data_IF_479229598354
#
_entry.id   IF_479229598354
#
_cell.length_a   1.000
_cell.length_b   1.000
_cell.length_c   1.000
_cell.angle_alpha   90.00
_cell.angle_beta   90.00
_cell.angle_gamma   90.00
#
_symmetry.space_group_name_H-M   'P 1'
#
loop_
_entity.id
_entity.type
_entity.pdbx_description
1 polymer ?
#
# COMPACT_ATOMS: atom_id res chain seq x y z
N UNK A 1 34.08 24.17 -22.46
CA UNK A 1 33.41 23.21 -21.45
C UNK A 1 34.21 23.63 -20.32
N UNK A 2 33.67 23.77 -19.23
CA UNK A 2 34.47 24.59 -18.14
C UNK A 2 34.49 23.63 -17.09
N UNK A 3 36.00 22.96 -17.08
CA UNK A 3 36.29 21.99 -16.09
C UNK A 3 35.96 22.46 -14.91
N UNK A 4 34.78 22.05 -14.51
CA UNK A 4 34.30 22.17 -13.37
C UNK A 4 34.51 21.44 -12.58
N UNK A 5 35.34 22.13 -11.50
CA UNK A 5 36.25 21.20 -10.18
C UNK A 5 35.40 20.37 -9.32
N UNK A 6 35.53 19.11 -9.30
CA UNK A 6 34.89 18.19 -8.48
C UNK A 6 34.38 18.94 -6.90
N UNK A 7 33.34 19.10 -6.79
CA UNK A 7 32.65 19.87 -5.47
C UNK A 7 34.20 18.89 -4.02
N UNK A 8 34.16 19.46 -3.50
CA UNK A 8 34.49 19.25 -2.30
C UNK A 8 34.11 18.05 -1.65
N UNK A 9 35.03 16.76 -0.91
CA UNK A 9 34.56 15.72 -0.23
C UNK A 9 33.59 16.27 1.28
N UNK A 10 32.24 15.43 1.42
CA UNK A 10 31.63 15.88 2.42
C UNK A 10 32.56 16.26 4.17
N UNK A 11 31.82 16.61 4.50
CA UNK A 11 32.89 16.60 6.28
C UNK A 11 33.19 14.81 7.09
N UNK A 12 33.83 14.47 7.39
CA UNK A 12 34.17 13.81 7.68
C UNK A 12 32.95 13.91 8.83
N UNK A 13 31.58 12.53 9.08
CA UNK A 13 30.54 12.51 9.87
C UNK A 13 29.32 13.45 9.21
N UNK A 14 29.36 14.04 8.07
CA UNK A 14 27.95 14.30 7.68
C UNK A 14 26.93 13.11 7.22
N UNK A 15 25.67 12.93 7.42
CA UNK A 15 25.01 11.77 6.56
C UNK A 15 24.91 12.57 5.24
N UNK A 16 24.78 11.50 4.55
CA UNK A 16 24.10 11.63 2.76
C UNK A 16 23.12 12.29 3.28
N UNK A 17 22.51 13.14 1.96
CA UNK A 17 21.57 14.39 1.41
C UNK A 17 21.39 14.15 0.48
N UNK A 18 20.24 14.05 0.20
CA UNK A 18 19.11 14.12 -1.47
C UNK A 18 19.71 15.09 -2.33
N UNK A 19 19.89 15.14 -3.33
CA UNK A 19 19.24 16.66 -4.13
C UNK A 19 17.98 16.92 -4.28
N UNK A 20 18.01 18.33 -4.70
CA UNK A 20 16.33 18.37 -4.84
C UNK A 20 15.65 17.69 -5.62
N UNK A 21 16.64 17.15 -7.22
CA UNK A 21 15.69 16.33 -7.98
C UNK A 21 15.79 15.48 -7.51
N UNK A 22 16.28 14.72 -6.51
CA UNK A 22 16.14 13.21 -5.85
C UNK A 22 14.67 13.36 -4.87
N UNK A 23 14.60 14.35 -4.06
CA UNK A 23 13.86 14.80 -3.14
C UNK A 23 11.72 14.93 -3.90
N UNK A 24 11.93 15.50 -5.22
CA UNK A 24 10.91 15.77 -5.98
C UNK A 24 10.76 14.39 -6.18
N UNK A 25 11.11 13.54 -6.92
CA UNK A 25 11.18 11.59 -6.93
C UNK A 25 10.18 11.20 -5.73
N UNK A 26 11.30 11.22 -4.62
CA UNK A 26 10.52 10.47 -3.21
C UNK A 26 9.16 11.41 -2.64
N UNK A 27 8.62 12.89 -2.60
CA UNK A 27 7.80 13.19 -2.33
C UNK A 27 6.67 12.89 -3.55
N UNK A 28 6.81 12.86 -5.05
CA UNK A 28 5.78 12.68 -6.12
C UNK A 28 5.57 10.82 -5.35
N UNK A 29 6.31 10.48 -5.00
CA UNK A 29 6.06 8.91 -4.68
C UNK A 29 5.23 8.92 -3.17
N UNK A 30 5.70 9.83 -2.73
CA UNK A 30 5.06 9.43 -0.91
C UNK A 30 3.27 9.90 -1.60
N UNK A 31 3.12 10.74 -2.12
CA UNK A 31 2.13 11.39 -2.60
C UNK A 31 1.11 10.04 -3.16
N UNK A 32 1.70 9.46 -4.31
CA UNK A 32 0.65 8.53 -4.79
C UNK A 32 0.61 7.52 -3.65
N UNK A 33 1.51 6.89 -3.07
CA UNK A 33 1.37 5.75 -2.29
C UNK A 33 0.68 6.20 -0.81
N UNK A 34 0.20 7.72 -0.57
CA UNK A 34 -0.54 7.75 -0.26
C UNK A 34 -2.09 8.23 -0.32
N UNK A 35 -1.98 8.37 -1.51
CA UNK A 35 -3.26 8.87 -2.11
C UNK A 35 -4.12 7.30 -2.57
N UNK A 36 -3.11 6.21 -2.91
CA UNK A 36 -3.51 4.90 -3.41
C UNK A 36 -4.09 4.36 -1.82
N UNK A 37 -3.01 4.96 -0.52
CA UNK A 37 -4.12 4.64 0.72
C UNK A 37 -5.39 4.79 1.23
N UNK A 38 -5.84 6.41 1.09
CA UNK A 38 -6.82 7.24 0.79
C UNK A 38 -7.71 6.37 0.06
N UNK A 39 -8.12 6.10 -1.26
CA UNK A 39 -8.78 5.51 -2.05
C UNK A 39 -9.05 4.16 -1.64
N UNK A 40 -8.08 3.40 -0.94
CA UNK A 40 -8.46 2.09 -0.45
C UNK A 40 -9.32 2.26 0.74
N UNK A 41 -9.20 3.08 1.86
CA UNK A 41 -9.89 3.54 2.91
C UNK A 41 -11.37 3.72 2.70
N UNK A 42 -11.83 4.46 1.68
CA UNK A 42 -12.94 4.75 0.98
C UNK A 42 -13.12 4.16 0.14
N UNK A 43 -12.59 3.26 -0.58
CA UNK A 43 -13.42 1.79 -1.28
C UNK A 43 -13.59 0.89 -0.02
N UNK A 44 -12.68 0.77 0.92
CA UNK A 44 -13.65 -0.25 2.00
C UNK A 44 -14.60 0.16 2.69
N UNK A 45 -14.57 1.49 2.94
CA UNK A 45 -15.63 1.95 3.75
C UNK A 45 -17.13 1.80 2.80
N UNK A 46 -17.25 2.01 1.68
CA UNK A 46 -17.83 1.87 1.14
C UNK A 46 -18.87 0.39 0.93
N UNK A 47 -17.54 -0.42 0.55
CA UNK A 47 -17.83 -1.70 0.53
C UNK A 47 -18.58 -2.24 1.72
N UNK A 48 -18.05 -1.70 3.48
CA UNK A 48 -19.12 -2.01 3.86
C UNK A 48 -20.52 -1.65 4.79
N UNK A 49 -20.30 -0.24 3.90
CA UNK A 49 -21.64 0.51 3.67
C UNK A 49 -22.70 -0.12 3.04
N UNK A 50 -22.64 -0.62 1.71
CA UNK A 50 -23.00 -1.82 0.66
C UNK A 50 -23.39 -2.69 1.28
N UNK A 51 -22.68 -3.64 2.09
CA UNK A 51 -22.75 -4.66 2.45
C UNK A 51 -23.80 -4.99 3.90
N UNK A 52 -23.61 -3.49 4.84
CA UNK A 52 -24.66 -3.40 5.85
C UNK A 52 -26.13 -3.45 4.96
N UNK A 53 -26.08 -3.22 3.63
CA UNK A 53 -27.81 -2.96 3.22
C UNK A 53 -28.57 -3.81 3.48
N UNK A 54 -27.77 -5.15 3.30
CA UNK A 54 -28.36 -6.46 2.59
C UNK A 54 -28.37 -7.48 3.18
N UNK A 55 -27.69 -7.27 4.89
CA UNK A 55 -27.95 -8.46 5.77
C UNK A 55 -27.86 -9.75 5.26
N UNK A 56 -27.20 -10.17 4.33
CA UNK A 56 -27.88 -11.67 3.95
C UNK A 56 -25.95 -12.11 3.98
N UNK A 57 -25.89 -13.29 3.39
CA UNK A 57 -24.27 -13.66 3.17
C UNK A 57 -23.88 -13.34 2.45
N UNK A 58 -24.32 -12.36 1.06
CA UNK A 58 -23.28 -11.99 0.30
C UNK A 58 -23.23 -10.50 0.68
N UNK A 59 -23.87 -9.31 1.63
CA UNK A 59 -23.78 -8.50 2.23
C UNK A 59 -22.51 -9.07 3.41
N UNK A 60 -22.53 -9.63 4.02
CA UNK A 60 -21.50 -10.08 5.08
C UNK A 60 -19.91 -9.94 4.29
N UNK A 61 -20.09 -10.68 3.34
CA UNK A 61 -19.33 -11.12 2.12
C UNK A 61 -17.98 -9.71 2.11
N UNK A 62 -18.99 -8.91 1.31
CA UNK A 62 -18.81 -7.44 0.76
C UNK A 62 -17.91 -6.55 2.06
N UNK A 63 -18.77 -6.69 3.15
CA UNK A 63 -18.84 -5.85 4.45
C UNK A 63 -17.12 -6.43 4.91
N UNK A 64 -16.54 -7.86 5.20
CA UNK A 64 -15.75 -8.53 5.09
C UNK A 64 -14.38 -7.76 4.53
N UNK A 65 -14.79 -8.02 2.94
CA UNK A 65 -14.18 -7.14 1.67
C UNK A 65 -13.43 -5.87 2.08
N UNK A 66 -14.66 -5.01 2.54
CA UNK A 66 -14.11 -3.39 2.74
C UNK A 66 -13.13 -3.50 3.72
N UNK A 67 -13.78 -4.08 5.13
CA UNK A 67 -12.41 -4.15 5.91
C UNK A 67 -10.92 -4.41 5.45
N UNK A 68 -10.91 -5.47 4.41
CA UNK A 68 -9.18 -5.88 4.00
C UNK A 68 -8.76 -4.78 2.97
N UNK A 69 -9.89 -3.63 2.66
CA UNK A 69 -9.40 -2.76 1.69
C UNK A 69 -9.04 -1.54 2.81
N UNK A 70 -9.57 -1.35 3.43
CA UNK A 70 -9.20 -0.35 5.01
C UNK A 70 -7.97 -0.91 5.77
N UNK A 71 -7.77 -2.36 6.28
CA UNK A 71 -6.51 -2.61 5.97
C UNK A 71 -4.85 -2.42 5.46
N UNK A 72 -5.40 -2.52 3.98
CA UNK A 72 -4.36 -2.29 3.14
C UNK A 72 -4.34 -0.42 3.26
N UNK A 73 -5.33 0.16 3.08
CA UNK A 73 -5.07 1.53 2.85
C UNK A 73 -4.37 2.31 4.05
N UNK A 74 -4.81 1.50 5.13
CA UNK A 74 -4.56 2.16 6.44
C UNK A 74 -2.44 1.78 6.08
N UNK A 75 -1.83 0.62 5.56
CA UNK A 75 -0.08 0.20 5.91
C UNK A 75 -0.06 1.14 4.34
N UNK A 76 -0.49 1.32 3.52
CA UNK A 76 -0.31 2.20 1.85
C UNK A 76 0.06 3.85 2.55
N UNK A 77 -1.33 4.10 3.59
CA UNK A 77 -0.60 5.82 4.44
C UNK A 77 0.40 5.81 5.05
N UNK A 78 0.68 4.94 6.18
CA UNK A 78 1.33 4.56 6.68
C UNK A 78 2.88 4.81 5.78
N UNK A 79 3.11 4.33 5.04
CA UNK A 79 4.51 4.32 4.20
C UNK A 79 4.82 5.68 3.07
N UNK A 80 3.44 5.85 2.91
CA UNK A 80 3.48 7.26 2.16
C UNK A 80 3.74 8.07 3.25
N UNK A 81 3.64 8.43 4.99
CA UNK A 81 3.36 9.24 5.14
C UNK A 81 5.29 8.68 5.63
N UNK A 82 5.98 7.91 5.63
CA UNK A 82 7.17 8.03 5.77
C UNK A 82 8.25 8.28 4.75
N UNK A 83 7.74 7.94 3.90
CA UNK A 83 7.80 8.53 2.14
C UNK A 83 8.33 10.03 2.74
N UNK A 84 7.47 10.74 2.46
CA UNK A 84 7.24 12.87 2.96
C UNK A 84 8.08 12.90 4.00
N UNK A 85 8.25 11.98 5.47
CA UNK A 85 9.43 12.86 6.04
C UNK A 85 10.97 12.27 5.52
N UNK A 86 10.99 11.70 4.69
CA UNK A 86 12.65 11.21 4.00
C UNK A 86 12.72 12.95 3.50
N UNK A 87 11.54 13.87 2.90
CA UNK A 87 12.08 15.19 2.33
C UNK A 87 11.82 16.06 3.19
N UNK A 88 10.98 16.25 4.23
CA UNK A 88 10.91 17.11 5.54
C UNK A 88 11.92 16.76 6.75
N UNK A 89 12.87 16.01 6.72
CA UNK A 89 13.66 16.15 7.34
C UNK A 89 15.07 16.49 6.62
N UNK A 90 16.07 16.89 7.78
CA UNK A 90 17.38 16.71 7.05
C UNK A 90 18.61 16.07 8.11
N UNK A 91 19.48 15.65 7.86
CA UNK A 91 20.54 15.02 8.24
C UNK A 91 20.86 13.60 8.26
N UNK A 92 19.69 12.80 7.76
CA UNK A 92 20.17 11.52 7.47
C UNK A 92 19.11 10.60 6.63
N UNK A 93 19.09 11.14 5.22
CA UNK A 93 18.23 10.65 4.40
C UNK A 93 18.48 9.61 4.11
N UNK A 94 19.41 8.75 3.95
CA UNK A 94 19.79 7.27 3.84
C UNK A 94 18.57 6.70 4.58
N UNK A 95 18.68 6.54 5.71
CA UNK A 95 18.29 5.88 7.25
C UNK A 95 16.82 6.47 7.26
N UNK A 96 16.64 7.29 6.59
CA UNK A 96 14.50 8.02 6.56
C UNK A 96 14.08 6.99 5.16
N UNK A 97 14.51 6.94 4.33
CA UNK A 97 14.43 6.29 2.94
C UNK A 97 14.34 4.64 3.37
N UNK A 98 15.20 3.86 3.88
CA UNK A 98 15.22 2.49 4.65
C UNK A 98 14.00 2.24 5.22
N UNK A 99 14.01 3.59 6.40
CA UNK A 99 12.86 3.03 7.43
C UNK A 99 11.22 2.78 6.31
N UNK A 100 11.00 3.87 5.53
CA UNK A 100 10.14 4.28 4.22
C UNK A 100 10.15 3.14 3.44
N UNK A 101 11.10 2.62 3.31
CA UNK A 101 10.58 1.21 2.08
C UNK A 101 10.86 -0.17 3.49
N UNK A 102 10.95 0.02 4.22
CA UNK A 102 10.62 -1.37 4.85
C UNK A 102 9.05 -1.00 5.32
N UNK A 103 8.52 0.10 5.78
CA UNK A 103 7.17 0.14 5.85
C UNK A 103 6.35 0.01 4.80
N UNK A 104 6.90 0.21 3.17
CA UNK A 104 6.09 -0.22 2.06
C UNK A 104 6.27 -1.52 1.79
N UNK A 105 7.37 -2.10 2.01
CA UNK A 105 7.82 -3.92 2.39
C UNK A 105 6.43 -4.16 3.19
N UNK A 106 6.34 -3.99 4.40
CA UNK A 106 5.41 -4.30 5.39
C UNK A 106 3.51 -3.92 4.12
N UNK A 107 3.47 -2.92 4.01
CA UNK A 107 1.75 -2.65 3.35
C UNK A 107 2.00 -3.76 1.85
N UNK A 108 2.57 -4.10 1.34
CA UNK A 108 3.25 -5.07 0.58
C UNK A 108 2.72 -6.33 0.54
N UNK A 109 3.63 -6.79 1.60
CA UNK A 109 2.85 -7.71 2.39
C UNK A 109 1.90 -8.26 2.67
N UNK A 110 1.18 -6.98 3.38
CA UNK A 110 0.31 -7.34 3.58
C UNK A 110 -1.27 -7.51 3.03
N UNK A 111 -0.71 -6.50 1.75
CA UNK A 111 -1.46 -6.78 0.40
C UNK A 111 -1.76 -8.23 -0.44
N UNK A 112 -0.39 -8.83 -0.53
CA UNK A 112 -0.15 -9.66 -1.11
C UNK A 112 -1.15 -10.77 -0.24
N UNK A 113 -0.54 -10.82 1.14
CA UNK A 113 -1.09 -11.97 1.98
C UNK A 113 -2.83 -12.00 1.91
N UNK A 114 -3.43 -10.58 1.54
CA UNK A 114 -4.81 -10.45 1.98
C UNK A 114 -5.44 -10.69 0.36
N UNK A 115 -4.50 -10.69 -0.07
CA UNK A 115 -4.97 -10.99 -1.61
C UNK A 115 -5.17 -12.09 -2.23
N UNK A 116 -3.96 -13.23 -1.94
CA UNK A 116 -4.08 -14.74 -1.76
C UNK A 116 -4.87 -15.48 -0.73
N UNK A 117 -5.21 -15.03 0.23
CA UNK A 117 -6.50 -15.55 0.83
C UNK A 117 -7.66 -15.57 0.60
N UNK A 118 -8.17 -14.08 -0.14
CA UNK A 118 -9.34 -13.71 -1.04
C UNK A 118 -9.07 -15.03 -2.64
N UNK A 119 -8.34 -15.44 -3.16
CA UNK A 119 -8.34 -15.37 -4.15
C UNK A 119 -8.39 -17.34 -4.10
N UNK A 120 -7.84 -17.81 -2.73
CA UNK A 120 -7.86 -19.12 -2.73
C UNK A 120 -9.30 -19.59 -2.20
N UNK A 121 -10.32 -18.33 -1.27
CA UNK A 121 -11.37 -18.45 -1.02
C UNK A 121 -12.47 -18.62 -2.24
N UNK A 122 -11.97 -17.87 -2.70
CA UNK A 122 -12.98 -17.82 -4.22
C UNK A 122 -12.96 -18.90 -5.16
N UNK A 123 -11.50 -19.08 -5.32
CA UNK A 123 -11.23 -20.79 -6.20
C UNK A 123 -12.38 -21.78 -5.22
N UNK A 124 -12.01 -21.87 -3.76
CA UNK A 124 -12.96 -22.89 -3.19
C UNK A 124 -14.26 -22.57 -3.17
N UNK A 125 -14.71 -21.54 -3.13
CA UNK A 125 -16.37 -21.28 -3.09
C UNK A 125 -16.84 -21.19 -4.75
N UNK A 126 -15.91 -21.06 -6.17
CA UNK A 126 -16.24 -21.66 -7.26
C UNK A 126 -16.40 -23.02 -7.72
N UNK A 127 -15.23 -23.41 -6.97
CA UNK A 127 -14.97 -25.37 -6.80
C UNK A 127 -16.59 -26.04 -6.41
N UNK A 128 -17.29 -25.30 -4.99
CA UNK A 128 -18.32 -25.74 -4.23
C UNK A 128 -19.41 -25.19 -5.05
N UNK A 129 -19.85 -24.02 -6.00
CA UNK A 129 -20.76 -24.06 -6.28
C UNK A 129 -20.27 -24.76 -8.00
N UNK A 130 -19.69 -24.75 -8.61
CA UNK A 130 -19.76 -26.00 -9.45
C UNK A 130 -19.99 -27.25 -9.52
N UNK A 131 -19.59 -28.16 -8.04
CA UNK A 131 -20.03 -28.85 -7.96
C UNK A 131 -21.53 -29.51 -7.43
N UNK A 132 -21.89 -28.29 -6.87
CA UNK A 132 -23.53 -28.44 -6.35
C UNK A 132 -24.60 -28.26 -7.38
N UNK A 133 -24.04 -27.50 -8.57
CA UNK A 133 -24.79 -27.12 -9.99
C UNK A 133 -25.40 -28.62 -10.84
N UNK A 134 -24.36 -29.16 -10.79
CA UNK A 134 -23.96 -30.29 -11.96
C UNK A 134 -25.36 -31.44 -11.48
N UNK A 135 -26.40 -31.49 -10.43
CA UNK A 135 -26.91 -32.62 -9.98
C UNK A 135 -28.49 -32.62 -10.44
N UNK A 136 -28.73 -31.63 -11.08
CA UNK A 136 -30.11 -31.85 -12.02
C UNK A 136 -30.21 -32.59 -13.05
N UNK A 137 -30.29 -33.58 -12.58
CA UNK A 137 -30.72 -34.89 -14.13
C UNK A 137 -32.05 -35.07 -13.96
N UNK A 138 -33.25 -35.33 -14.22
CA UNK A 138 -34.11 -36.00 -14.49
C UNK A 138 -33.96 -36.85 -15.89
#
# INVERSE_FOLDING_TARGET
>A
MDDVAPAPPPPPGSSYEFEPAEDAVIERTARWVTWWGWIAVAAGILLIVGGLTTWDEGGLAQAALGGVYILIGVYFRGAGRALARVVDTTGNDIGHLMEALDRLTAAFRVQVILVVVFVVMAVVAITIIATRGGTTVP
#
